data_IF_145154754622
#
_entry.id   IF_145154754622
#
_cell.length_a   1.000
_cell.length_b   1.000
_cell.length_c   1.000
_cell.angle_alpha   90.00
_cell.angle_beta   90.00
_cell.angle_gamma   90.00
#
_symmetry.space_group_name_H-M   'P 1'
#
loop_
_entity.id
_entity.type
_entity.pdbx_description
1 polymer ?
#
# COMPACT_ATOMS: atom_id res chain seq x y z
N UNK A 1 -12.65 -18.38 12.41
CA UNK A 1 -11.49 -18.33 11.44
C UNK A 1 -11.16 -17.05 11.24
N UNK A 2 -10.28 -16.26 11.55
CA UNK A 2 -9.85 -15.11 11.59
C UNK A 2 -8.66 -14.48 10.71
N UNK A 3 -9.63 -14.90 9.42
CA UNK A 3 -8.50 -13.94 8.05
C UNK A 3 -8.41 -12.45 8.64
N UNK A 4 -7.27 -12.12 9.47
CA UNK A 4 -6.85 -10.83 9.74
C UNK A 4 -6.89 -9.76 8.55
N UNK A 5 -8.04 -9.05 7.63
CA UNK A 5 -7.86 -8.16 6.80
C UNK A 5 -6.52 -7.19 6.59
N UNK A 6 -6.09 -7.38 6.17
CA UNK A 6 -4.73 -6.49 5.84
C UNK A 6 -5.81 -4.79 4.88
N UNK A 7 -5.59 -3.92 5.48
CA UNK A 7 -5.82 -2.77 4.92
C UNK A 7 -4.68 -2.14 3.92
N UNK A 8 -4.39 -1.86 2.55
CA UNK A 8 -3.79 -1.35 1.62
C UNK A 8 -3.75 -0.34 0.86
N UNK A 9 -3.48 1.02 1.33
CA UNK A 9 -3.80 2.23 0.56
C UNK A 9 -2.40 2.52 -0.39
N UNK A 10 -2.90 2.38 -1.37
CA UNK A 10 -2.23 2.88 -2.35
C UNK A 10 -2.36 4.16 -3.46
N UNK A 11 -1.30 4.99 -2.74
CA UNK A 11 -1.29 7.05 -3.07
C UNK A 11 -0.86 6.12 -4.53
N UNK A 12 -1.53 6.87 -5.50
CA UNK A 12 -1.06 6.82 -6.72
C UNK A 12 -1.18 7.84 -8.19
N UNK A 13 -0.61 8.40 -8.68
CA UNK A 13 -0.80 9.33 -9.55
C UNK A 13 -1.25 9.16 -11.33
N UNK A 14 -2.19 9.69 -12.13
CA UNK A 14 -2.26 9.73 -13.11
C UNK A 14 -0.67 9.60 -13.94
N UNK A 15 -1.15 8.57 -15.13
CA UNK A 15 -0.08 7.91 -15.89
C UNK A 15 1.03 7.84 -15.38
N UNK A 16 1.32 6.73 -14.75
CA UNK A 16 2.60 6.07 -13.87
C UNK A 16 2.44 4.75 -14.41
N UNK A 17 3.74 4.03 -14.82
CA UNK A 17 3.92 2.95 -15.50
C UNK A 17 4.40 1.87 -14.27
N UNK A 18 4.84 2.38 -12.92
CA UNK A 18 5.19 1.92 -12.11
C UNK A 18 3.57 1.27 -11.16
N UNK A 19 2.81 1.88 -11.10
CA UNK A 19 1.32 1.42 -10.69
C UNK A 19 0.90 -0.04 -11.35
N UNK A 20 0.44 0.20 -12.90
CA UNK A 20 0.47 -1.36 -13.15
C UNK A 20 1.05 -2.54 -12.95
N UNK A 21 2.87 -2.26 -12.43
CA UNK A 21 3.21 -3.93 -12.29
C UNK A 21 2.69 -3.66 -10.08
N UNK A 22 2.86 -2.64 -9.74
CA UNK A 22 2.27 -2.55 -8.15
C UNK A 22 0.74 -3.28 -8.24
N UNK A 23 -0.07 -3.01 -8.97
CA UNK A 23 -1.42 -3.43 -9.38
C UNK A 23 -1.61 -5.00 -9.33
N UNK A 24 -0.79 -5.62 -10.31
CA UNK A 24 -0.72 -6.85 -10.91
C UNK A 24 -0.31 -7.94 -9.61
N UNK A 25 0.41 -7.36 -8.37
CA UNK A 25 1.00 -8.30 -7.73
C UNK A 25 0.02 -7.47 -6.40
N UNK A 26 -0.69 -6.83 -6.35
CA UNK A 26 -1.91 -6.77 -5.69
C UNK A 26 -3.10 -7.62 -6.04
N UNK A 27 -3.16 -8.00 -7.37
CA UNK A 27 -4.38 -8.88 -7.51
C UNK A 27 -4.31 -10.37 -6.49
N UNK A 28 -2.94 -10.55 -6.39
CA UNK A 28 -2.13 -12.14 -5.93
C UNK A 28 -2.44 -12.28 -4.47
N UNK A 29 -3.01 -11.33 -3.42
CA UNK A 29 -3.09 -11.72 -2.19
C UNK A 29 -4.55 -11.45 -1.53
N UNK A 30 -5.03 -12.15 -0.82
CA UNK A 30 -6.57 -11.43 -0.32
C UNK A 30 -6.30 -10.20 0.87
N UNK A 31 -5.73 -9.03 0.14
CA UNK A 31 -6.22 -8.13 1.20
C UNK A 31 -7.37 -6.86 0.54
N UNK A 32 -7.10 -5.73 1.36
CA UNK A 32 -8.67 -4.51 1.03
C UNK A 32 -7.17 -3.21 0.27
N UNK A 33 -7.45 -2.98 -0.94
CA UNK A 33 -7.03 -2.56 -1.55
C UNK A 33 -7.59 -1.48 -1.27
N UNK A 34 -7.50 0.47 -1.40
CA UNK A 34 -7.88 1.18 -1.31
C UNK A 34 -6.65 2.15 -2.28
N UNK A 35 -7.28 2.36 -3.27
CA UNK A 35 -6.52 3.16 -3.86
C UNK A 35 -7.08 4.38 -4.06
N UNK A 36 -6.23 5.53 -3.88
CA UNK A 36 -6.25 7.23 -3.38
C UNK A 36 -5.16 7.68 -4.75
N UNK A 37 -6.24 8.61 -5.79
CA UNK A 37 -5.63 9.63 -6.27
C UNK A 37 -5.20 10.67 -5.23
N UNK A 38 -3.38 11.20 -5.47
CA UNK A 38 -3.09 12.35 -4.47
C UNK A 38 -3.65 13.86 -5.00
N UNK A 39 -4.30 13.46 -6.11
CA UNK A 39 -4.46 14.66 -7.06
C UNK A 39 -6.17 14.94 -6.94
N UNK A 40 -6.18 13.98 -6.21
CA UNK A 40 -8.50 13.94 -5.92
C UNK A 40 -8.73 14.97 -4.88
N UNK A 41 -10.04 15.53 -5.74
CA UNK A 41 -9.87 17.05 -5.26
C UNK A 41 -10.49 16.88 -3.73
N UNK A 42 -9.67 17.36 -2.21
CA UNK A 42 -10.05 17.25 -1.24
C UNK A 42 -8.76 16.84 -0.53
N UNK A 43 -7.85 16.21 -1.09
CA UNK A 43 -6.94 15.68 -0.73
C UNK A 43 -5.34 16.56 -0.33
N UNK A 44 -5.01 16.46 0.89
CA UNK A 44 -3.78 17.47 1.30
C UNK A 44 -2.64 16.15 0.80
N UNK A 45 -2.78 14.96 0.68
CA UNK A 45 -1.92 14.26 0.17
C UNK A 45 -0.65 14.58 -1.16
N UNK A 46 -1.51 15.36 -1.62
CA UNK A 46 -1.24 16.02 -2.95
C UNK A 46 0.04 16.74 -2.90
N UNK A 47 0.21 17.60 -1.62
CA UNK A 47 1.35 18.44 -1.29
C UNK A 47 2.32 17.39 -0.58
N UNK A 48 1.95 16.51 0.38
CA UNK A 48 2.70 15.40 0.96
C UNK A 48 3.70 14.80 0.24
N UNK A 49 2.50 14.21 -0.66
CA UNK A 49 3.63 12.83 -1.33
C UNK A 49 4.02 12.70 -3.06
N UNK A 50 3.41 14.64 -3.56
CA UNK A 50 3.55 14.58 -4.64
C UNK A 50 4.89 13.89 -5.10
N UNK A 51 6.19 14.29 -4.36
CA UNK A 51 7.59 13.83 -4.70
C UNK A 51 7.49 12.04 -5.03
N UNK A 52 7.29 11.56 -3.29
CA UNK A 52 7.28 10.17 -3.42
C UNK A 52 6.06 9.05 -4.02
N UNK A 53 5.11 9.66 -4.45
CA UNK A 53 4.36 8.88 -5.19
C UNK A 53 4.89 8.11 -5.89
N UNK A 54 4.98 6.59 -6.26
CA UNK A 54 4.09 5.85 -5.58
C UNK A 54 4.59 5.71 -4.55
N UNK A 55 3.40 6.03 -3.39
CA UNK A 55 3.20 5.25 -1.41
C UNK A 55 2.20 4.33 -1.35
N UNK A 56 2.18 3.30 -0.69
CA UNK A 56 1.60 2.12 -0.31
C UNK A 56 1.92 1.91 1.56
N UNK A 57 0.86 2.56 2.32
CA UNK A 57 0.31 2.47 3.78
C UNK A 57 -0.13 1.11 3.65
N UNK A 58 0.29 0.53 4.79
CA UNK A 58 -0.46 -0.96 5.23
C UNK A 58 -1.03 -0.84 6.72
N UNK A 59 -2.18 -0.91 7.08
CA UNK A 59 -2.82 -0.37 8.16
C UNK A 59 -2.80 0.88 9.03
N UNK A 60 -2.50 2.02 7.41
CA UNK A 60 -2.31 3.40 8.17
C UNK A 60 -0.60 4.01 8.47
N UNK A 61 -0.07 2.46 7.68
CA UNK A 61 1.69 2.97 8.09
C UNK A 61 2.18 2.90 7.08
N UNK A 62 2.94 3.79 6.47
CA UNK A 62 3.78 3.85 5.40
C UNK A 62 4.48 2.11 5.01
N UNK A 63 4.27 1.41 4.55
CA UNK A 63 5.50 0.49 4.24
C UNK A 63 6.23 0.68 2.96
N UNK A 64 6.01 1.44 2.02
CA UNK A 64 7.05 1.57 0.90
C UNK A 64 6.51 3.11 0.24
N UNK A 65 7.57 3.73 -0.71
CA UNK A 65 7.42 4.91 -0.85
C UNK A 65 8.57 4.53 -2.28
N UNK A 66 8.53 5.58 -3.44
CA UNK A 66 9.23 5.26 -4.75
C UNK A 66 9.29 4.38 -5.57
N UNK A 67 9.46 3.50 -4.77
CA UNK A 67 9.76 2.14 -5.69
C UNK A 67 8.98 1.07 -4.97
N UNK A 68 8.11 0.42 -5.56
CA UNK A 68 7.28 -0.47 -5.28
C UNK A 68 8.01 -2.16 -5.79
N UNK A 69 8.37 -2.61 -5.21
CA UNK A 69 8.62 -3.82 -5.76
C UNK A 69 7.26 -4.81 -5.24
N UNK A 70 7.22 -6.02 -6.03
CA UNK A 70 6.26 -6.90 -5.97
C UNK A 70 6.89 -7.80 -4.90
N UNK A 71 7.95 -8.48 -5.02
CA UNK A 71 8.78 -9.06 -3.94
C UNK A 71 8.47 -8.79 -2.79
N UNK A 72 8.94 -7.32 -2.77
CA UNK A 72 9.14 -6.66 -1.13
C UNK A 72 7.39 -6.59 -0.95
N UNK A 73 7.17 -6.07 -0.95
CA UNK A 73 5.11 -6.17 -0.86
C UNK A 73 5.05 -7.23 -0.82
N UNK A 74 5.05 -8.49 -1.15
CA UNK A 74 4.54 -9.38 -0.96
C UNK A 74 5.49 -10.28 0.33
N UNK A 75 6.57 -9.65 0.87
CA UNK A 75 7.49 -9.82 2.31
C UNK A 75 6.53 -8.92 3.44
N UNK A 76 6.49 -8.39 3.50
CA UNK A 76 6.04 -6.77 4.04
C UNK A 76 4.69 -7.63 4.44
N UNK A 77 4.14 -8.02 3.41
CA UNK A 77 2.47 -8.41 3.99
C UNK A 77 2.28 -9.58 4.84
N UNK A 78 3.28 -10.68 4.04
CA UNK A 78 3.82 -11.77 5.07
C UNK A 78 3.86 -11.52 6.38
N UNK A 79 5.08 -10.30 6.48
CA UNK A 79 5.47 -10.14 7.62
C UNK A 79 4.32 -9.76 8.95
N UNK A 80 3.67 -8.67 8.14
CA UNK A 80 2.65 -7.49 8.66
C UNK A 80 1.35 -8.76 9.34
N UNK A 81 1.05 -9.80 8.45
CA UNK A 81 -0.01 -11.01 9.36
C UNK A 81 0.63 -11.84 10.48
N UNK A 82 1.80 -12.05 10.47
CA UNK A 82 2.74 -12.54 11.44
C UNK A 82 3.49 -11.33 12.27
N UNK A 83 3.09 -10.18 12.81
CA UNK A 83 3.67 -9.16 13.50
C UNK A 83 2.03 -8.86 13.98
N UNK A 84 1.18 -9.08 13.80
CA UNK A 84 -0.42 -8.61 14.62
C UNK A 84 -0.64 -9.76 15.60
N UNK A 85 -0.07 -10.55 15.51
CA UNK A 85 0.64 -11.87 17.09
C UNK A 85 0.84 -11.03 17.87
N UNK A 86 2.05 -9.45 17.90
CA UNK A 86 2.85 -9.51 18.63
C UNK A 86 2.77 -7.81 18.71
N UNK A 87 1.45 -7.47 19.19
CA UNK A 87 1.29 -6.54 20.13
C UNK A 87 0.44 -6.65 21.20
N UNK A 88 0.82 -7.50 22.15
CA UNK A 88 -0.02 -7.78 23.06
C UNK A 88 0.86 -8.00 24.11
N UNK A 89 1.68 -6.94 24.94
CA UNK A 89 2.02 -6.34 25.79
C UNK A 89 1.92 -6.14 26.74
#
# INVERSE_FOLDING_TARGET
MSTAFLRLTLFTKTNCGLCTTAKEALTRVPFQLDQIDIYAPGQEAAQKYMFDVPVVELNGRVAMMHRIDELKLIDILHNAQNSDSQQKN
#
